data_IF_128575848726
#
_entry.id   IF_128575848726
#
_cell.length_a   1.000
_cell.length_b   1.000
_cell.length_c   1.000
_cell.angle_alpha   90.00
_cell.angle_beta   90.00
_cell.angle_gamma   90.00
#
_symmetry.space_group_name_H-M   'P 1'
#
loop_
_entity.id
_entity.type
_entity.pdbx_description
1 polymer ?
#
# COMPACT_ATOMS: atom_id res chain seq x y z
N UNK A 1 4.12 2.62 -0.32
CA UNK A 1 5.17 3.37 0.38
C UNK A 1 3.87 3.71 1.48
N UNK A 2 4.86 4.70 2.60
CA UNK A 2 3.70 5.59 3.27
C UNK A 2 3.65 6.88 2.96
N UNK A 3 2.60 7.07 2.98
CA UNK A 3 2.02 8.46 2.24
C UNK A 3 3.04 9.89 3.48
N UNK A 4 3.60 10.57 3.02
CA UNK A 4 4.24 11.68 3.38
C UNK A 4 3.64 12.61 3.64
N UNK A 5 2.44 13.07 3.18
CA UNK A 5 1.69 14.25 3.30
C UNK A 5 0.20 14.35 4.47
N UNK A 6 0.72 12.80 5.27
CA UNK A 6 -0.63 12.50 6.08
C UNK A 6 0.41 12.51 7.39
N UNK A 7 -0.11 12.39 8.44
CA UNK A 7 0.86 12.23 9.77
C UNK A 7 0.42 10.64 10.38
N UNK A 8 -0.21 10.19 9.78
CA UNK A 8 -0.79 8.73 10.29
C UNK A 8 0.26 7.78 9.06
N UNK A 9 0.71 8.34 7.82
CA UNK A 9 1.36 7.36 6.76
C UNK A 9 0.08 7.08 6.02
N UNK A 10 -0.53 7.14 5.89
CA UNK A 10 -2.01 6.87 5.11
C UNK A 10 -3.43 7.67 4.97
N UNK A 11 -4.08 8.05 3.82
CA UNK A 11 -4.99 8.67 3.96
C UNK A 11 -6.93 7.71 3.60
N UNK A 12 -7.68 8.83 3.55
CA UNK A 12 -8.83 7.89 3.18
C UNK A 12 -9.32 7.50 1.82
N UNK A 13 -8.70 8.64 1.32
CA UNK A 13 -8.46 8.67 -0.16
C UNK A 13 -7.57 7.26 -0.98
N UNK A 14 -6.19 6.96 0.04
CA UNK A 14 -5.78 5.83 -0.34
C UNK A 14 -6.92 4.35 -0.53
N UNK A 15 -7.33 3.80 1.16
CA UNK A 15 -8.12 3.44 1.32
C UNK A 15 -9.47 2.77 0.20
N UNK A 16 -10.44 4.07 0.29
CA UNK A 16 -11.41 4.32 -1.03
C UNK A 16 -11.16 3.48 -2.37
N UNK A 17 -9.82 4.23 -2.90
CA UNK A 17 -9.18 3.70 -4.06
C UNK A 17 -9.17 2.08 -3.79
N UNK A 18 -8.19 1.26 -2.92
CA UNK A 18 -8.11 -0.36 -2.67
C UNK A 18 -9.70 -0.59 -2.85
N UNK A 19 -10.36 -0.38 -1.94
CA UNK A 19 -11.73 -0.90 -1.77
C UNK A 19 -11.99 -1.00 -3.20
N UNK A 20 -12.51 0.06 -4.23
CA UNK A 20 -12.84 -0.13 -5.42
C UNK A 20 -12.03 -0.86 -6.44
N UNK A 21 -10.64 -0.81 -6.32
CA UNK A 21 -9.56 -1.77 -6.94
C UNK A 21 -9.49 -3.68 -6.86
N UNK A 22 -9.81 -3.34 -5.22
CA UNK A 22 -9.91 -5.08 -5.09
C UNK A 22 -11.54 -5.51 -5.30
N UNK A 23 -12.28 -4.82 -5.41
CA UNK A 23 -13.63 -5.26 -5.87
C UNK A 23 -13.73 -5.20 -7.06
N UNK A 24 -13.18 -4.42 -8.09
CA UNK A 24 -12.89 -4.93 -9.63
C UNK A 24 -11.93 -6.14 -9.28
N UNK A 25 -11.05 -5.92 -8.81
CA UNK A 25 -10.14 -7.69 -8.87
C UNK A 25 -11.04 -8.91 -8.97
N UNK A 26 -12.18 -8.66 -8.13
CA UNK A 26 -13.07 -9.93 -7.39
C UNK A 26 -13.76 -9.88 -8.86
N UNK A 27 -14.21 -8.78 -9.84
CA UNK A 27 -15.61 -8.80 -10.75
C UNK A 27 -15.01 -8.89 -12.13
N UNK A 28 -13.28 -8.52 -12.40
CA UNK A 28 -13.13 -8.95 -13.54
C UNK A 28 -12.60 -10.20 -14.08
N UNK A 29 -12.42 -11.12 -14.98
CA UNK A 29 -12.13 -12.25 -15.80
C UNK A 29 -10.71 -12.30 -15.17
N UNK A 30 -10.39 -13.15 -14.93
CA UNK A 30 -8.70 -13.42 -14.83
C UNK A 30 -8.70 -14.87 -14.93
N UNK A 31 -8.08 -15.20 -15.96
CA UNK A 31 -7.68 -16.60 -16.43
C UNK A 31 -6.64 -16.97 -15.70
N UNK A 32 -6.41 -18.40 -15.73
CA UNK A 32 -5.32 -18.89 -15.06
C UNK A 32 -4.16 -18.20 -15.54
N UNK A 33 -3.01 -18.37 -14.55
CA UNK A 33 -1.57 -17.67 -15.11
C UNK A 33 -0.41 -18.54 -14.76
N UNK A 34 0.30 -18.72 -16.08
CA UNK A 34 1.23 -19.73 -15.19
C UNK A 34 2.40 -18.78 -15.12
N UNK A 35 3.95 -19.40 -14.48
CA UNK A 35 5.25 -18.69 -13.74
C UNK A 35 5.39 -17.73 -15.06
N UNK A 36 5.25 -17.82 -16.45
CA UNK A 36 5.70 -17.12 -17.38
C UNK A 36 4.82 -15.85 -17.46
N UNK A 37 3.62 -15.80 -17.60
CA UNK A 37 3.02 -15.01 -17.60
C UNK A 37 2.80 -13.98 -16.28
N UNK A 38 3.12 -14.27 -15.27
CA UNK A 38 2.87 -13.70 -13.62
C UNK A 38 4.12 -12.94 -13.86
N UNK A 39 5.09 -13.55 -14.67
CA UNK A 39 6.53 -12.84 -14.72
C UNK A 39 6.32 -11.71 -16.31
N UNK A 40 5.59 -11.58 -17.00
CA UNK A 40 5.38 -10.43 -17.81
C UNK A 40 4.90 -9.34 -17.06
N UNK A 41 3.94 -9.83 -16.26
CA UNK A 41 2.90 -8.98 -14.92
C UNK A 41 4.13 -8.07 -14.54
N UNK A 42 5.30 -8.68 -13.98
CA UNK A 42 6.59 -7.97 -13.40
C UNK A 42 7.15 -7.09 -14.00
N UNK A 43 6.94 -7.21 -15.55
CA UNK A 43 7.59 -5.88 -16.25
C UNK A 43 7.15 -4.63 -16.34
N UNK A 44 5.28 -4.78 -16.40
CA UNK A 44 4.98 -3.60 -16.10
C UNK A 44 5.09 -2.91 -14.87
N UNK A 45 5.16 -3.92 -13.74
CA UNK A 45 5.58 -3.11 -12.64
C UNK A 45 6.71 -2.44 -12.28
N UNK A 46 7.92 -3.28 -12.97
CA UNK A 46 8.84 -2.81 -13.16
C UNK A 46 9.02 -0.95 -13.97
N UNK A 47 8.33 -1.46 -15.22
CA UNK A 47 8.06 0.37 -15.86
C UNK A 47 7.49 0.90 -15.00
N UNK A 48 6.27 0.91 -14.11
CA UNK A 48 5.48 2.04 -13.58
C UNK A 48 7.10 2.49 -12.17
N UNK A 49 7.65 1.33 -11.61
CA UNK A 49 8.13 1.67 -10.26
C UNK A 49 9.76 2.60 -10.90
N UNK A 50 10.20 2.68 -11.75
CA UNK A 50 11.50 3.33 -12.51
C UNK A 50 10.97 4.07 -13.07
N UNK A 51 9.94 3.86 -14.37
CA UNK A 51 9.42 5.52 -14.96
C UNK A 51 8.26 5.51 -15.30
N UNK A 52 7.59 5.39 -14.03
CA UNK A 52 5.92 5.52 -14.20
C UNK A 52 5.84 6.43 -14.63
N UNK A 53 6.52 7.78 -13.75
CA UNK A 53 5.83 9.51 -14.71
C UNK A 53 6.36 10.09 -16.10
N UNK A 54 6.98 9.00 -16.95
CA UNK A 54 7.82 9.32 -17.97
C UNK A 54 6.45 9.84 -18.93
N UNK A 55 6.97 10.86 -19.48
CA UNK A 55 5.33 11.74 -20.63
C UNK A 55 5.83 10.30 -21.53
N UNK A 56 4.45 10.09 -22.22
CA UNK A 56 4.10 8.71 -23.11
C UNK A 56 4.37 7.70 -22.65
N UNK A 57 4.71 7.22 -21.15
CA UNK A 57 5.08 6.06 -21.38
C UNK A 57 4.13 5.01 -21.50
N UNK A 58 4.06 3.67 -21.70
CA UNK A 58 3.83 2.37 -22.63
C UNK A 58 3.57 1.32 -21.66
N UNK A 59 3.13 0.43 -21.42
CA UNK A 59 2.99 -0.97 -20.43
C UNK A 59 2.51 -1.92 -22.01
N UNK A 60 2.85 -3.27 -21.58
CA UNK A 60 2.91 -4.48 -22.41
C UNK A 60 1.65 -4.77 -21.96
N UNK A 61 0.57 -5.41 -22.94
CA UNK A 61 -0.24 -6.73 -22.96
C UNK A 61 -0.04 -7.29 -23.58
N UNK A 62 -0.65 -8.86 -23.10
CA UNK A 62 -0.12 -10.27 -23.54
C UNK A 62 1.11 -10.29 -23.54
N UNK A 63 1.67 -9.79 -22.36
CA UNK A 63 3.28 -10.74 -21.94
C UNK A 63 4.24 -9.85 -23.35
N UNK A 64 3.73 -7.86 -23.63
CA UNK A 64 4.03 -7.56 -24.62
C UNK A 64 4.10 -7.29 -25.75
N UNK A 65 3.30 -8.64 -26.60
CA UNK A 65 2.73 -8.32 -27.65
C UNK A 65 2.22 -6.97 -28.51
N UNK A 66 1.37 -5.96 -27.60
CA UNK A 66 1.07 -5.43 -27.47
C UNK A 66 1.47 -3.84 -26.66
N UNK A 67 1.95 -2.78 -27.13
CA UNK A 67 1.99 -1.80 -26.37
C UNK A 67 0.63 -0.67 -26.55
N UNK A 68 0.88 -0.08 -24.85
CA UNK A 68 -0.54 0.81 -25.24
C UNK A 68 0.09 1.89 -24.22
N UNK A 69 -0.63 3.01 -24.39
CA UNK A 69 -0.43 4.44 -23.44
C UNK A 69 -0.94 4.18 -21.95
N UNK A 70 0.28 4.11 -20.92
CA UNK A 70 -0.25 3.68 -19.69
C UNK A 70 -1.38 4.95 -19.21
N UNK A 71 -1.31 5.60 -19.37
CA UNK A 71 -2.63 6.84 -19.19
C UNK A 71 -3.95 6.25 -20.00
N UNK A 72 -3.93 6.02 -20.87
CA UNK A 72 -5.04 5.52 -21.75
C UNK A 72 -5.22 3.70 -20.93
N UNK A 73 -4.84 3.00 -20.49
CA UNK A 73 -5.33 1.56 -19.84
C UNK A 73 -5.84 2.19 -18.56
N UNK A 74 -4.74 3.04 -17.95
CA UNK A 74 -5.36 3.76 -16.78
C UNK A 74 -7.03 4.23 -16.25
N UNK A 75 -6.96 4.96 -17.44
CA UNK A 75 -8.55 5.08 -17.45
C UNK A 75 -9.35 4.47 -18.07
N UNK A 76 -8.92 4.07 -19.02
CA UNK A 76 -10.28 2.22 -18.83
C UNK A 76 -10.19 1.71 -17.92
N UNK A 77 -9.18 1.32 -17.00
CA UNK A 77 -9.62 1.29 -15.49
C UNK A 77 -10.33 1.53 -14.70
N UNK A 78 -10.48 2.74 -14.63
CA UNK A 78 -10.88 4.20 -14.07
C UNK A 78 -12.43 4.42 -14.04
N UNK A 79 -12.57 3.93 -15.58
CA UNK A 79 -14.01 4.12 -16.20
C UNK A 79 -15.09 3.03 -15.70
N UNK A 80 -13.94 1.81 -15.24
CA UNK A 80 -14.64 0.95 -14.33
C UNK A 80 -15.04 0.66 -12.85
N UNK A 81 -13.98 1.68 -11.98
CA UNK A 81 -13.93 1.74 -10.89
C UNK A 81 -15.11 3.36 -10.66
N UNK A 82 -15.62 3.72 -11.53
CA UNK A 82 -16.28 5.00 -11.80
C UNK A 82 -17.67 4.02 -11.24
N UNK A 83 -18.05 3.21 -11.91
CA UNK A 83 -19.04 2.07 -11.99
C UNK A 83 -19.23 0.85 -10.35
N UNK A 84 -18.56 1.14 -10.37
CA UNK A 84 -18.19 0.41 -9.12
C UNK A 84 -18.61 1.71 -7.84
N UNK A 85 -17.87 2.42 -7.76
CA UNK A 85 -18.37 3.68 -6.95
C UNK A 85 -19.30 3.77 -6.93
N UNK A 86 -19.97 4.49 -8.38
CA UNK A 86 -21.80 4.73 -8.21
C UNK A 86 -22.07 3.58 -7.14
N UNK A 87 -22.47 2.38 -7.51
CA UNK A 87 -22.50 1.37 -6.55
C UNK A 87 -22.80 1.94 -5.38
N UNK A 88 -21.56 1.77 -4.55
CA UNK A 88 -20.87 1.88 -3.51
C UNK A 88 -21.48 3.22 -3.04
N UNK A 89 -21.37 4.34 -3.37
CA UNK A 89 -22.01 6.22 -3.26
C UNK A 89 -23.61 6.21 -3.17
N UNK A 90 -24.10 4.94 -3.75
CA UNK A 90 -25.69 4.67 -3.61
C UNK A 90 -26.22 4.13 -2.24
N UNK A 91 -25.02 3.36 -1.11
CA UNK A 91 -25.78 2.24 -0.69
C UNK A 91 -25.66 3.35 0.97
N UNK A 92 -24.51 4.29 0.89
CA UNK A 92 -23.82 4.79 1.89
C UNK A 92 -23.29 6.16 2.17
N UNK A 93 -23.82 6.93 1.08
CA UNK A 93 -23.24 8.47 0.81
C UNK A 93 -22.19 8.26 1.08
N UNK A 94 -21.30 7.70 0.95
CA UNK A 94 -19.74 7.86 0.61
C UNK A 94 -19.37 8.75 -0.08
N UNK A 95 -18.37 9.18 -0.46
CA UNK A 95 -17.14 10.20 -1.78
C UNK A 95 -16.20 8.95 -2.33
N UNK A 96 -16.37 7.71 -2.93
CA UNK A 96 -16.18 7.18 -3.90
C UNK A 96 -16.11 7.54 -5.37
N UNK A 97 -16.63 7.95 -5.87
CA UNK A 97 -16.63 8.72 -7.00
C UNK A 97 -16.27 9.91 -7.02
N UNK A 98 -15.80 11.02 -6.50
CA UNK A 98 -14.97 11.92 -6.03
C UNK A 98 -13.65 11.49 -5.81
N UNK A 99 -13.49 10.06 -5.13
CA UNK A 99 -12.09 9.28 -4.91
C UNK A 99 -11.60 8.83 -6.60
N UNK A 100 -12.45 8.45 -7.15
CA UNK A 100 -12.39 8.13 -8.62
C UNK A 100 -12.04 9.31 -9.55
N UNK A 101 -12.40 10.25 -10.23
CA UNK A 101 -12.15 11.47 -10.32
C UNK A 101 -11.02 12.24 -10.02
N UNK A 102 -10.63 12.38 -9.02
CA UNK A 102 -9.46 13.00 -8.11
C UNK A 102 -8.48 12.22 -8.04
N UNK A 103 -8.49 10.94 -8.48
CA UNK A 103 -7.09 10.09 -8.70
C UNK A 103 -6.75 9.85 -11.03
N UNK A 104 -8.19 10.14 -11.05
CA UNK A 104 -8.04 10.00 -12.45
C UNK A 104 -7.16 10.77 -13.29
N UNK A 105 -7.24 12.16 -12.69
CA UNK A 105 -6.60 13.36 -12.90
C UNK A 105 -5.02 13.34 -12.99
N UNK A 106 -4.14 12.39 -12.04
CA UNK A 106 -2.95 12.00 -11.93
C UNK A 106 -2.21 11.30 -13.91
N UNK A 107 -3.55 10.48 -14.39
CA UNK A 107 -2.81 10.42 -15.61
C UNK A 107 -2.95 11.20 -16.62
N UNK A 108 -3.18 12.49 -16.31
CA UNK A 108 -2.73 13.19 -17.63
C UNK A 108 -1.99 14.39 -17.06
N UNK A 109 -1.81 14.63 -15.70
CA UNK A 109 -0.59 14.81 -14.93
C UNK A 109 0.15 14.20 -13.99
N UNK A 110 0.67 13.66 -13.92
CA UNK A 110 1.67 12.67 -13.56
C UNK A 110 2.21 13.44 -12.40
N UNK A 111 2.48 14.85 -12.43
CA UNK A 111 3.08 15.72 -11.07
C UNK A 111 1.79 15.72 -9.69
N UNK A 112 0.86 15.44 -10.36
CA UNK A 112 -0.28 15.28 -8.58
C UNK A 112 0.03 14.08 -8.03
N UNK A 113 0.49 12.84 -8.78
CA UNK A 113 1.06 11.77 -8.17
C UNK A 113 1.74 11.77 -6.98
N UNK A 114 1.63 11.35 -6.18
CA UNK A 114 2.59 11.24 -4.78
C UNK A 114 4.07 11.16 -5.07
N UNK A 115 4.81 10.65 -5.81
CA UNK A 115 6.28 10.66 -6.20
C UNK A 115 6.35 11.87 -7.00
N UNK A 116 5.25 12.50 -7.95
CA UNK A 116 5.80 13.80 -8.48
C UNK A 116 5.90 14.85 -7.45
N UNK A 117 4.70 15.12 -6.64
CA UNK A 117 4.63 16.19 -5.58
C UNK A 117 6.19 16.02 -4.58
N UNK A 118 6.40 14.67 -4.24
CA UNK A 118 7.42 14.22 -3.34
C UNK A 118 8.83 14.88 -4.25
N UNK A 119 9.27 14.48 -4.94
CA UNK A 119 10.13 14.72 -5.87
C UNK A 119 10.73 16.62 -5.49
N UNK A 120 9.67 16.89 -6.00
CA UNK A 120 9.88 18.57 -6.06
C UNK A 120 10.07 18.91 -4.59
N UNK A 121 9.96 18.73 -3.79
CA UNK A 121 10.15 18.61 -2.19
C UNK A 121 11.74 18.14 -1.95
N UNK A 122 12.01 17.25 -2.04
CA UNK A 122 13.16 16.26 -2.07
C UNK A 122 14.17 17.42 -2.82
N UNK A 123 13.82 17.44 -4.40
CA UNK A 123 15.11 18.55 -4.97
C UNK A 123 15.15 19.96 -4.37
N UNK A 124 14.18 20.26 -3.65
CA UNK A 124 14.54 21.48 -2.98
C UNK A 124 15.15 21.86 -1.76
N UNK A 125 14.95 20.68 -0.68
CA UNK A 125 15.01 20.43 1.31
C UNK A 125 15.86 19.26 1.07
N UNK A 126 16.50 18.49 -0.06
CA UNK A 126 17.03 17.02 0.36
C UNK A 126 16.01 15.92 0.64
N UNK A 127 16.40 15.35 1.14
CA UNK A 127 15.39 13.93 1.64
C UNK A 127 15.49 14.01 3.29
N UNK A 128 16.35 14.08 3.95
CA UNK A 128 16.69 14.50 5.14
C UNK A 128 15.93 15.67 5.79
N UNK A 129 16.29 16.79 4.74
CA UNK A 129 15.95 18.34 5.41
C UNK A 129 14.35 17.89 5.39
N UNK A 130 13.66 17.42 4.34
CA UNK A 130 12.13 17.15 4.27
C UNK A 130 11.60 16.28 4.95
N UNK A 131 12.28 15.45 5.25
CA UNK A 131 11.52 14.39 6.21
C UNK A 131 11.52 14.29 7.74
N UNK A 132 12.89 15.43 8.15
CA UNK A 132 13.08 15.68 9.32
C UNK A 132 12.06 16.83 9.61
N UNK A 133 11.58 17.57 8.17
CA UNK A 133 10.43 18.65 8.75
C UNK A 133 8.98 18.25 8.96
N UNK A 134 9.24 16.98 8.21
CA UNK A 134 7.47 16.43 8.13
C UNK A 134 7.56 15.42 9.44
N UNK A 135 8.64 15.23 9.96
CA UNK A 135 8.88 14.77 11.54
C UNK A 135 8.31 15.60 12.64
N UNK A 136 8.92 16.61 13.00
CA UNK A 136 8.82 17.79 13.56
C UNK A 136 7.31 18.36 13.39
N UNK A 137 6.90 18.30 12.15
CA UNK A 137 5.67 18.82 12.22
C UNK A 137 4.64 17.93 12.71
N UNK A 138 4.33 16.43 12.24
CA UNK A 138 3.57 15.65 12.61
C UNK A 138 3.53 15.08 14.11
N UNK A 139 4.94 15.37 14.57
CA UNK A 139 5.55 15.25 15.94
C UNK A 139 4.52 16.52 17.20
N UNK A 140 4.53 17.28 16.38
CA UNK A 140 3.79 18.43 17.34
C UNK A 140 1.99 18.26 16.73
N UNK A 141 1.67 17.74 16.15
CA UNK A 141 0.21 17.80 15.50
C UNK A 141 -0.34 16.54 16.56
N UNK A 142 0.35 15.19 16.56
CA UNK A 142 -0.38 13.94 16.85
C UNK A 142 0.12 14.58 18.83
N UNK A 143 1.07 14.51 19.49
CA UNK A 143 0.68 15.22 20.55
C UNK A 143 -0.48 16.01 21.51
N UNK A 144 -0.74 17.18 20.33
CA UNK A 144 -1.30 18.12 20.75
C UNK A 144 -2.80 18.01 19.96
N UNK A 145 -3.02 16.61 19.71
CA UNK A 145 -4.06 15.99 19.55
C UNK A 145 -4.85 14.64 20.33
N UNK A 146 -5.99 15.18 20.98
CA UNK A 146 -6.73 14.50 22.13
C UNK A 146 -7.54 12.94 21.23
N UNK A 147 -7.09 11.95 21.80
CA UNK A 147 -7.79 10.75 21.20
C UNK A 147 -9.08 10.39 21.36
N UNK A 148 -9.82 10.61 20.18
CA UNK A 148 -11.02 10.21 20.37
C UNK A 148 -11.92 8.84 20.36
N UNK A 149 -10.79 7.54 19.90
CA UNK A 149 -11.68 6.30 20.19
C UNK A 149 -11.11 5.93 21.68
N UNK A 150 -10.00 5.62 21.45
CA UNK A 150 -9.21 5.06 22.75
C UNK A 150 -9.04 6.17 23.98
N UNK A 151 -8.47 5.43 25.35
CA UNK A 151 -8.29 6.38 25.94
C UNK A 151 -6.83 5.94 26.45
N UNK A 152 -6.36 6.76 27.37
CA UNK A 152 -5.21 6.88 28.09
C UNK A 152 -5.28 5.16 29.36
N UNK A 153 -5.98 5.42 29.64
CA UNK A 153 -6.79 4.01 30.62
C UNK A 153 -6.66 2.54 29.92
N UNK A 154 -6.94 3.36 28.59
CA UNK A 154 -7.30 1.77 27.12
C UNK A 154 -5.49 1.66 27.32
N UNK A 155 -4.97 2.20 26.63
CA UNK A 155 -3.52 2.16 26.64
C UNK A 155 -2.28 1.06 27.78
N UNK A 156 -3.00 2.26 28.93
CA UNK A 156 -2.34 1.38 30.01
C UNK A 156 -2.91 -0.13 30.40
N UNK A 157 -4.23 -0.71 29.94
CA UNK A 157 -4.48 -1.56 30.53
C UNK A 157 -3.78 -2.37 29.52
N UNK A 158 -3.73 -2.17 28.54
CA UNK A 158 -3.27 -2.86 27.44
C UNK A 158 -1.49 -3.11 27.37
N UNK A 159 -0.76 -2.50 27.85
CA UNK A 159 0.20 -2.04 28.24
C UNK A 159 0.66 -3.23 29.31
N UNK A 160 -0.51 -3.28 30.26
CA UNK A 160 -0.09 -4.46 31.51
C UNK A 160 -0.31 -5.93 31.06
N UNK A 161 -1.72 -6.06 29.86
CA UNK A 161 -1.98 -7.06 29.51
C UNK A 161 -1.20 -7.87 28.74
N UNK A 162 -0.42 -7.19 28.07
CA UNK A 162 0.55 -7.20 26.55
C UNK A 162 1.92 -8.21 27.17
N UNK A 163 2.40 -7.08 28.64
CA UNK A 163 3.37 -7.55 29.59
C UNK A 163 3.00 -8.96 29.83
N UNK A 164 2.09 -8.89 30.73
CA UNK A 164 1.66 -10.57 31.30
C UNK A 164 1.58 -11.41 30.08
N UNK A 165 0.64 -11.60 29.30
CA UNK A 165 0.66 -12.10 27.93
C UNK A 165 2.46 -13.13 27.17
N UNK A 166 3.17 -12.00 27.19
CA UNK A 166 4.64 -12.31 27.11
C UNK A 166 5.37 -12.93 28.35
N UNK A 167 4.84 -12.66 29.63
CA UNK A 167 5.22 -13.45 30.72
C UNK A 167 5.02 -15.15 30.84
N UNK A 168 4.09 -14.76 30.32
CA UNK A 168 3.05 -15.87 30.13
C UNK A 168 3.55 -17.15 29.64
N UNK A 169 4.03 -16.65 28.33
CA UNK A 169 4.72 -17.65 27.10
C UNK A 169 5.82 -17.80 27.29
N UNK A 170 6.43 -16.71 27.83
CA UNK A 170 8.09 -17.25 28.39
C UNK A 170 8.22 -18.71 29.39
N UNK A 171 6.73 -18.78 30.45
CA UNK A 171 7.02 -19.22 31.64
C UNK A 171 6.25 -20.62 30.83
N UNK A 172 6.03 -20.36 29.73
CA UNK A 172 5.15 -21.93 29.07
C UNK A 172 5.96 -22.67 28.04
N UNK A 173 7.26 -21.98 28.12
CA UNK A 173 8.08 -22.64 26.98
C UNK A 173 8.70 -23.78 27.77
N UNK A 174 8.27 -24.88 26.81
CA UNK A 174 8.88 -26.45 27.84
C UNK A 174 10.21 -26.98 26.74
N UNK A 175 10.20 -26.06 25.70
CA UNK A 175 11.82 -26.69 24.86
C UNK A 175 12.61 -25.33 24.09
N UNK A 176 13.97 -25.81 24.52
CA UNK A 176 14.87 -24.68 24.03
C UNK A 176 14.99 -23.76 23.22
N UNK A 177 14.56 -22.41 22.63
CA UNK A 177 14.41 -21.80 21.24
C UNK A 177 15.54 -23.14 20.22
N UNK A 178 16.56 -23.93 20.09
CA UNK A 178 16.98 -24.67 19.23
C UNK A 178 16.38 -25.71 18.63
N UNK A 179 15.49 -25.85 20.00
CA UNK A 179 14.84 -26.82 19.65
C UNK A 179 13.43 -26.88 18.73
N UNK A 180 13.10 -25.53 19.57
CA UNK A 180 11.84 -24.64 18.59
C UNK A 180 12.35 -24.56 17.16
N UNK A 181 13.26 -23.95 17.05
CA UNK A 181 13.69 -23.99 15.23
C UNK A 181 13.64 -24.89 14.42
N UNK A 182 14.14 -26.27 14.90
CA UNK A 182 14.16 -27.63 14.61
C UNK A 182 12.90 -27.81 13.91
N UNK A 183 11.37 -27.66 14.42
CA UNK A 183 10.58 -27.98 14.85
C UNK A 183 9.88 -27.20 13.69
N UNK A 184 9.79 -26.21 13.43
CA UNK A 184 9.32 -24.82 12.75
C UNK A 184 10.22 -23.99 11.48
N UNK A 185 11.44 -24.23 11.37
CA UNK A 185 11.80 -23.42 10.37
C UNK A 185 11.44 -24.28 8.81
N UNK A 186 11.05 -25.02 8.87
CA UNK A 186 10.60 -25.97 7.84
C UNK A 186 11.55 -27.07 7.20
N UNK A 187 11.59 -27.94 6.64
CA UNK A 187 12.46 -28.91 6.15
C UNK A 187 14.06 -28.25 5.68
N UNK A 188 14.80 -28.44 6.73
CA UNK A 188 16.15 -27.96 6.48
C UNK A 188 16.59 -28.75 5.12
N UNK A 189 16.60 -27.81 4.44
CA UNK A 189 16.78 -28.47 2.49
C UNK A 189 18.78 -28.88 2.63
N UNK A 190 19.20 -29.07 3.95
CA UNK A 190 20.79 -29.31 4.41
C UNK A 190 20.88 -30.68 3.90
N UNK A 191 20.93 -30.95 3.03
CA UNK A 191 21.44 -32.63 2.36
C UNK A 191 22.82 -32.73 2.88
N UNK A 192 23.22 -32.61 4.38
CA UNK A 192 24.51 -32.95 4.70
C UNK A 192 24.10 -33.61 6.04
N UNK A 193 24.11 -35.40 5.94
CA UNK A 193 24.37 -35.96 6.37
C UNK A 193 25.51 -36.32 7.57
N UNK A 194 25.76 -36.73 8.24
CA UNK A 194 26.74 -37.05 9.68
C UNK A 194 28.73 -36.67 8.76
#
# INVERSE_FOLDING_TARGET
DINPFTPIGVDETQIRFLDLFLIWCVLADAPEMNAEELACCRANWNNVILEGRKPGQVIGMGCGERKEPLAQVGKALFADLQRVAKVLDSCSGTKYLEVCLKLEEMFDNPQLTFSGRLLEKIKAQGIGGYGLSLAEEYHQQLINTAYEVLTDDAFEHERISSIKRQADLEKSDTISFDEYLKLHAGPNNDGVAS
#
